data_IF_777038591710
#
_entry.id   IF_777038591710
#
_cell.length_a   1.000
_cell.length_b   1.000
_cell.length_c   1.000
_cell.angle_alpha   90.00
_cell.angle_beta   90.00
_cell.angle_gamma   90.00
#
_symmetry.space_group_name_H-M   'P 1'
#
loop_
_entity.id
_entity.type
_entity.pdbx_description
1 polymer ?
#
# COMPACT_ATOMS: atom_id res chain seq x y z
N UNK A 1 18.94 38.76 -9.76
CA UNK A 1 18.89 38.15 -8.24
C UNK A 1 16.99 37.88 -8.36
N UNK A 2 16.54 38.76 -8.20
CA UNK A 2 14.96 38.71 -7.73
C UNK A 2 14.53 37.90 -8.74
N UNK A 3 14.23 38.22 -10.27
CA UNK A 3 13.83 37.02 -11.49
C UNK A 3 14.30 35.57 -11.40
N UNK A 4 15.61 35.36 -10.47
CA UNK A 4 15.83 33.44 -10.12
C UNK A 4 15.33 33.44 -9.00
N UNK A 5 15.02 34.27 -7.82
CA UNK A 5 14.65 33.96 -6.52
C UNK A 5 12.84 33.73 -6.95
N UNK A 6 12.49 34.20 -8.03
CA UNK A 6 11.13 33.90 -8.40
C UNK A 6 10.89 32.90 -9.28
N UNK A 7 12.04 32.73 -9.82
CA UNK A 7 11.66 31.04 -10.65
C UNK A 7 11.77 30.11 -9.68
N UNK A 8 12.61 30.03 -8.87
CA UNK A 8 13.27 28.93 -8.20
C UNK A 8 11.37 29.29 -6.54
N UNK A 9 11.01 30.00 -6.39
CA UNK A 9 9.53 30.05 -5.97
C UNK A 9 8.29 29.30 -6.65
N UNK A 10 8.36 29.52 -7.76
CA UNK A 10 7.23 28.76 -8.72
C UNK A 10 7.74 27.36 -9.27
N UNK A 11 9.30 27.05 -9.16
CA UNK A 11 8.83 25.62 -9.25
C UNK A 11 8.74 25.06 -7.72
N UNK A 12 8.90 25.57 -6.34
CA UNK A 12 8.60 24.76 -5.16
C UNK A 12 7.19 25.01 -5.05
N UNK A 13 6.38 26.12 -5.38
CA UNK A 13 5.06 25.88 -5.32
C UNK A 13 4.16 24.59 -6.23
N UNK A 14 4.57 24.54 -7.30
CA UNK A 14 4.30 22.97 -8.14
C UNK A 14 4.68 22.03 -7.87
N UNK A 15 5.95 21.64 -7.23
CA UNK A 15 6.01 20.63 -6.34
C UNK A 15 5.27 20.23 -5.38
N UNK A 16 4.82 20.86 -4.55
CA UNK A 16 3.75 20.65 -3.84
C UNK A 16 2.37 20.01 -4.05
N UNK A 17 2.09 20.22 -5.53
CA UNK A 17 0.81 19.83 -5.84
C UNK A 17 0.64 17.98 -6.27
N UNK A 18 2.00 17.94 -6.07
CA UNK A 18 2.31 15.80 -6.76
C UNK A 18 1.80 14.72 -5.60
N UNK A 19 1.31 15.80 -4.40
CA UNK A 19 0.97 14.54 -3.23
C UNK A 19 -0.92 14.65 -3.76
N UNK A 20 -0.95 13.80 -4.51
CA UNK A 20 -2.32 13.29 -4.55
C UNK A 20 -3.01 12.06 -3.76
N UNK A 21 -3.97 11.83 -3.35
CA UNK A 21 -4.87 10.96 -2.82
C UNK A 21 -4.89 9.62 -3.27
N UNK A 22 -4.26 8.72 -3.35
CA UNK A 22 -4.53 7.09 -4.20
C UNK A 22 -5.66 6.64 -3.59
N UNK A 23 -6.66 6.80 -4.08
CA UNK A 23 -8.25 5.78 -3.51
C UNK A 23 -7.69 4.20 -3.30
N UNK A 24 -8.33 3.81 -2.18
CA UNK A 24 -7.81 2.37 -2.03
C UNK A 24 -8.48 1.74 -3.23
N UNK A 25 -9.14 2.01 -3.94
CA UNK A 25 -10.18 1.07 -5.38
C UNK A 25 -9.10 1.56 -6.50
N UNK A 26 -8.34 2.76 -6.52
CA UNK A 26 -7.33 2.83 -7.86
C UNK A 26 -6.00 1.75 -7.54
N UNK A 27 -5.72 1.51 -6.55
CA UNK A 27 -4.71 0.16 -6.29
C UNK A 27 -4.94 -0.78 -6.96
N UNK A 28 -5.74 -1.68 -7.25
CA UNK A 28 -5.96 -2.23 -8.28
C UNK A 28 -5.58 -2.20 -9.91
N UNK A 29 -5.24 -1.27 -9.96
CA UNK A 29 -4.86 -0.65 -11.61
C UNK A 29 -3.27 -0.29 -11.41
N UNK A 30 -3.32 0.73 -9.81
CA UNK A 30 -1.63 1.22 -10.16
C UNK A 30 -0.84 -0.09 -9.66
N UNK A 31 -1.34 -0.95 -8.95
CA UNK A 31 -0.57 -1.90 -7.97
C UNK A 31 0.30 -2.89 -9.51
N UNK A 32 1.25 -3.13 -8.97
CA UNK A 32 1.66 -4.06 -10.24
C UNK A 32 2.42 -5.34 -8.97
N UNK A 33 2.67 -6.35 -9.87
CA UNK A 33 2.36 -7.54 -9.43
C UNK A 33 3.29 -7.90 -8.45
N UNK A 34 4.74 -7.35 -8.89
CA UNK A 34 5.63 -7.73 -7.50
C UNK A 34 5.97 -6.69 -6.73
N UNK A 35 4.33 -5.88 -6.21
CA UNK A 35 4.41 -5.10 -4.99
C UNK A 35 3.21 -5.84 -4.25
N UNK A 36 2.96 -7.07 -4.41
CA UNK A 36 2.61 -7.98 -4.07
C UNK A 36 2.92 -8.09 -2.83
N UNK A 37 2.22 -8.32 -1.34
CA UNK A 37 3.05 -9.01 -0.23
C UNK A 37 3.30 -9.97 -0.16
N UNK A 38 2.75 -11.02 -0.87
CA UNK A 38 2.98 -12.48 -0.77
C UNK A 38 2.78 -12.45 -2.42
N UNK A 39 4.31 -13.44 -2.74
CA UNK A 39 4.60 -13.76 -4.39
C UNK A 39 3.61 -14.78 -4.94
N UNK A 40 3.04 -15.93 -3.83
CA UNK A 40 2.08 -16.63 -4.28
C UNK A 40 0.59 -16.75 -3.33
N UNK A 41 -0.38 -16.31 -3.77
CA UNK A 41 -1.58 -16.38 -3.35
C UNK A 41 -1.89 -17.78 -2.88
N UNK A 42 -1.48 -18.96 -3.68
CA UNK A 42 -2.24 -20.33 -3.14
C UNK A 42 -1.48 -20.84 -2.23
N UNK A 43 0.08 -20.48 -2.66
CA UNK A 43 1.32 -20.69 -1.46
C UNK A 43 0.58 -20.22 0.02
N UNK A 44 0.50 -18.99 -0.13
CA UNK A 44 0.07 -18.50 1.47
C UNK A 44 -1.31 -18.74 1.86
N UNK A 45 -1.77 -18.93 1.23
CA UNK A 45 -3.70 -19.44 1.56
C UNK A 45 -3.54 -20.75 2.16
N UNK A 46 -2.91 -21.72 1.52
CA UNK A 46 -2.46 -23.16 2.25
C UNK A 46 -1.53 -22.99 3.43
N UNK A 47 -0.46 -22.37 3.36
CA UNK A 47 -0.20 -22.04 5.04
C UNK A 47 -0.78 -21.72 5.80
N UNK A 48 -1.50 -20.09 5.47
CA UNK A 48 -2.76 -19.77 6.28
C UNK A 48 -3.40 -20.85 6.79
N UNK A 49 -4.36 -21.43 5.86
CA UNK A 49 -4.99 -23.13 6.74
C UNK A 49 -5.14 -23.60 7.62
N UNK A 50 -3.56 -23.97 7.11
CA UNK A 50 -3.02 -24.98 7.79
C UNK A 50 -2.48 -24.14 9.54
N UNK A 51 -2.16 -23.23 9.69
CA UNK A 51 -1.80 -22.13 10.81
C UNK A 51 -2.99 -22.03 11.68
N UNK A 52 -4.28 -21.60 10.85
CA UNK A 52 -5.47 -21.27 11.90
C UNK A 52 -6.33 -22.62 11.87
N UNK A 53 -5.89 -23.65 11.77
CA UNK A 53 -6.31 -25.23 12.03
C UNK A 53 -5.56 -25.73 13.04
N UNK A 54 -4.14 -25.24 13.12
CA UNK A 54 -2.94 -25.58 14.22
C UNK A 54 -3.02 -24.53 15.53
N UNK A 55 -3.55 -23.50 15.46
CA UNK A 55 -3.18 -22.34 17.15
C UNK A 55 -4.23 -21.91 17.03
N UNK A 56 -5.88 -22.99 16.76
CA UNK A 56 -6.97 -22.39 17.60
C UNK A 56 -7.23 -20.53 17.10
N UNK A 57 -7.35 -20.43 15.95
CA UNK A 57 -7.87 -19.04 16.00
C UNK A 57 -7.25 -17.77 16.69
N UNK A 58 -6.08 -18.30 17.39
CA UNK A 58 -5.25 -17.15 17.72
C UNK A 58 -4.36 -16.42 17.50
N UNK A 59 -4.83 -16.02 15.90
CA UNK A 59 -4.56 -15.25 14.92
C UNK A 59 -3.86 -15.27 13.26
N UNK A 60 -4.29 -15.49 12.69
CA UNK A 60 -3.56 -15.98 11.30
C UNK A 60 -3.00 -14.61 10.46
N UNK A 61 -2.17 -14.82 9.72
CA UNK A 61 -1.64 -13.54 8.88
C UNK A 61 -2.66 -12.30 8.97
N UNK A 62 -3.17 -11.54 9.44
CA UNK A 62 -4.23 -10.67 9.34
C UNK A 62 -3.84 -9.91 10.46
N UNK A 63 -2.57 -9.13 10.14
CA UNK A 63 -2.80 -7.63 9.97
C UNK A 63 -2.45 -7.00 8.56
N UNK A 64 -3.90 -6.99 8.25
CA UNK A 64 -4.51 -6.71 6.47
C UNK A 64 -3.49 -5.69 6.40
N UNK A 65 -3.24 -6.09 5.32
CA UNK A 65 -2.14 -4.81 3.79
C UNK A 65 -3.65 -4.29 3.77
N UNK A 66 -3.92 -3.14 4.14
CA UNK A 66 -5.24 -1.89 3.23
C UNK A 66 -7.11 -2.93 3.68
N UNK A 67 -7.47 -2.83 4.83
CA UNK A 67 -8.73 -3.10 4.70
C UNK A 67 -9.00 -2.74 6.45
N UNK A 68 -9.93 -2.19 6.86
CA UNK A 68 -10.07 -1.83 8.35
C UNK A 68 -10.13 -3.48 9.58
N UNK A 69 -8.53 -2.72 10.11
CA UNK A 69 -8.02 -3.99 10.60
C UNK A 69 -9.09 -4.03 12.49
N UNK A 70 -10.50 -4.43 11.94
CA UNK A 70 -11.22 -4.89 13.14
C UNK A 70 -11.18 -6.43 13.00
N UNK A 71 -11.08 -7.12 13.97
CA UNK A 71 -11.35 -8.52 14.51
C UNK A 71 -12.80 -8.60 14.68
#
# INVERSE_FOLDING_TARGET
>A
MKFINYFILAVLVLSATACTEVMPRQRGNLALSQMAFNTDGLEFGLRQHTAYSKEAAAGGYGGGGGGCGCN
#
